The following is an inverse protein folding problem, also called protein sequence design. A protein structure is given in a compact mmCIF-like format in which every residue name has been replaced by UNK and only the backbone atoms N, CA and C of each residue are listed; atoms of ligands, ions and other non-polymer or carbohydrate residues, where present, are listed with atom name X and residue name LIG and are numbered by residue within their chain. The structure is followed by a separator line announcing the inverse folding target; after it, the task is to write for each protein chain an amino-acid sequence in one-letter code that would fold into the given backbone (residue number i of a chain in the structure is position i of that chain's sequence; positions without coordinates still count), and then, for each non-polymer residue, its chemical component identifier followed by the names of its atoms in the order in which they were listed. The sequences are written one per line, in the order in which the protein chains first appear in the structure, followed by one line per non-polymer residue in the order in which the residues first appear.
data_IF_830293338411
#
_entry.id   IF_830293338411
#
_cell.length_a   1.000
_cell.length_b   1.000
_cell.length_c   1.000
_cell.angle_alpha   90.00
_cell.angle_beta   90.00
_cell.angle_gamma   90.00
#
_symmetry.space_group_name_H-M   'P 1'
#
loop_
_entity.id
_entity.type
_entity.pdbx_description
1 polymer ?
#
# COMPACT_ATOMS: atom_id res chain seq x y z
N UNK A 1 -11.94 -23.30 -7.14
CA UNK A 1 -12.46 -22.33 -5.38
C UNK A 1 -11.37 -22.09 -5.53
N UNK A 2 -10.39 -20.80 -5.61
CA UNK A 2 -9.28 -20.27 -5.33
C UNK A 2 -9.81 -19.14 -4.11
N UNK A 3 -10.02 -19.55 -2.89
CA UNK A 3 -9.65 -18.55 -1.71
C UNK A 3 -7.84 -18.53 -1.63
N UNK A 4 -7.46 -17.51 -1.59
CA UNK A 4 -6.16 -17.75 -0.93
C UNK A 4 -5.07 -16.20 -1.28
N UNK A 5 -5.06 -15.50 -2.22
CA UNK A 5 -3.84 -15.14 -2.45
C UNK A 5 -4.05 -13.34 -2.08
N UNK A 6 -4.87 -12.71 -2.17
CA UNK A 6 -5.36 -11.29 -1.51
C UNK A 6 -5.45 -11.18 -0.12
N UNK A 7 -6.29 -12.34 0.34
CA UNK A 7 -6.26 -12.42 1.83
C UNK A 7 -4.92 -12.96 2.61
N UNK A 8 -4.10 -12.93 2.16
CA UNK A 8 -3.00 -13.27 2.49
C UNK A 8 -1.84 -11.59 2.79
N UNK A 9 -2.03 -10.83 1.53
CA UNK A 9 -1.46 -9.45 2.23
C UNK A 9 -1.72 -9.06 3.30
N UNK A 10 -3.36 -9.00 3.15
CA UNK A 10 -3.46 -8.21 4.12
C UNK A 10 -3.53 -8.89 6.10
N UNK A 11 -3.66 -9.91 5.86
CA UNK A 11 -3.03 -10.62 7.04
C UNK A 11 -1.75 -10.66 7.05
N UNK A 12 -1.14 -10.43 6.28
CA UNK A 12 0.40 -10.11 6.57
C UNK A 12 0.98 -9.12 7.14
N UNK A 13 0.46 -8.14 6.46
CA UNK A 13 0.82 -6.61 7.41
C UNK A 13 0.24 -6.08 8.19
N UNK A 14 -0.33 -6.95 9.30
CA UNK A 14 -1.34 -5.94 10.52
C UNK A 14 -0.91 -5.84 10.76
N UNK A 15 0.31 -6.13 12.39
CA UNK A 15 0.76 -5.71 13.22
C UNK A 15 2.21 -4.54 12.37
N UNK A 16 2.53 -5.04 11.36
CA UNK A 16 3.57 -4.29 10.85
C UNK A 16 3.04 -2.63 10.06
N UNK A 17 1.46 -2.47 9.80
CA UNK A 17 1.19 -1.65 9.48
C UNK A 17 0.79 -0.43 10.43
N UNK A 18 0.71 -0.55 11.65
CA UNK A 18 0.81 0.02 13.37
C UNK A 18 2.15 0.82 12.95
N UNK A 19 2.89 0.76 12.12
CA UNK A 19 4.19 1.25 12.21
C UNK A 19 4.83 1.61 11.12
N UNK A 20 4.03 1.70 10.19
CA UNK A 20 3.86 2.19 8.92
C UNK A 20 3.71 4.07 8.97
N UNK A 21 3.07 4.68 10.15
CA UNK A 21 3.23 5.71 9.89
C UNK A 21 3.43 6.54 11.42
N UNK A 22 4.79 7.49 11.50
CA UNK A 22 5.39 8.48 12.75
C UNK A 22 3.95 9.50 12.46
N UNK A 23 3.70 9.36 14.04
CA UNK A 23 2.39 10.45 14.56
C UNK A 23 2.46 11.65 14.23
N UNK A 24 4.48 12.43 14.45
CA UNK A 24 4.41 14.05 14.22
C UNK A 24 4.46 13.99 12.93
N UNK A 25 4.68 13.03 11.37
CA UNK A 25 3.95 12.94 10.09
C UNK A 25 2.66 12.81 9.93
N UNK A 26 2.22 12.23 10.54
CA UNK A 26 0.45 11.90 10.34
C UNK A 26 -0.04 13.56 10.60
N UNK A 27 0.26 14.54 11.95
CA UNK A 27 0.26 15.65 12.48
C UNK A 27 0.49 16.67 11.29
N UNK A 28 1.82 16.44 10.57
CA UNK A 28 2.30 17.47 9.79
C UNK A 28 1.16 17.22 8.33
N UNK A 29 0.65 16.28 7.63
CA UNK A 29 -0.05 16.10 6.84
C UNK A 29 -1.65 16.37 7.17
N UNK A 30 -1.85 15.95 8.28
CA UNK A 30 -3.09 16.68 8.64
C UNK A 30 -3.02 17.94 8.93
N UNK A 31 -2.20 18.94 8.82
CA UNK A 31 -1.57 20.41 8.29
C UNK A 31 -1.64 20.85 7.71
N UNK A 32 -1.15 20.17 6.65
CA UNK A 32 -0.48 20.18 4.97
C UNK A 32 -2.14 20.30 4.34
N UNK A 33 -2.70 19.22 4.73
CA UNK A 33 -3.91 19.13 3.93
C UNK A 33 -5.05 19.88 4.37
N UNK A 34 -5.00 20.55 5.77
CA UNK A 34 -6.10 20.80 6.42
C UNK A 34 -7.12 20.61 6.77
N UNK A 35 -6.70 19.50 6.97
CA UNK A 35 -8.14 18.29 7.84
C UNK A 35 -9.11 18.92 8.93
N UNK A 36 -8.42 19.58 9.89
CA UNK A 36 -9.24 20.66 10.59
C UNK A 36 -10.46 21.13 10.10
N UNK A 37 -10.19 21.78 9.00
CA UNK A 37 -11.49 22.30 8.39
C UNK A 37 -12.09 21.06 7.68
N UNK A 38 -12.10 20.20 7.29
CA UNK A 38 -12.76 19.06 6.64
C UNK A 38 -14.18 18.76 7.16
N UNK A 39 -15.25 18.87 6.69
CA UNK A 39 -16.62 18.58 7.40
C UNK A 39 -17.05 17.02 6.90
N UNK A 40 -16.34 16.36 5.64
CA UNK A 40 -16.74 15.50 4.98
C UNK A 40 -15.66 14.70 4.42
N UNK A 41 -15.09 13.69 4.88
CA UNK A 41 -13.88 12.50 3.79
C UNK A 41 -14.34 11.48 3.56
N UNK A 42 -14.26 10.77 2.46
CA UNK A 42 -14.26 9.26 2.16
C UNK A 42 -13.00 9.01 1.68
N UNK A 43 -12.75 7.49 2.32
CA UNK A 43 -11.89 6.43 2.33
C UNK A 43 -11.80 5.59 0.69
N UNK A 44 -11.26 5.82 -0.33
CA UNK A 44 -12.14 4.79 -0.85
C UNK A 44 -10.67 3.62 -1.40
N UNK A 45 -11.39 2.35 -1.15
CA UNK A 45 -10.73 1.12 -0.88
C UNK A 45 -10.12 0.98 0.37
N UNK A 46 -11.11 1.34 1.30
CA UNK A 46 -10.66 1.63 2.85
C UNK A 46 -9.95 0.02 3.20
N UNK A 47 -10.30 -1.04 2.90
CA UNK A 47 -10.11 -2.26 3.63
C UNK A 47 -10.60 -2.35 5.06
N UNK A 48 -9.74 -2.95 5.50
CA UNK A 48 -10.02 -2.69 6.95
C UNK A 48 -10.08 -1.12 8.44
N UNK A 49 -10.19 -0.13 7.16
CA UNK A 49 -10.06 0.87 7.91
C UNK A 49 -8.94 1.54 8.33
N UNK A 50 -7.98 1.19 8.08
CA UNK A 50 -6.57 1.48 8.97
C UNK A 50 -6.12 2.77 8.74
N UNK A 51 -6.02 3.47 7.30
CA UNK A 51 -6.39 4.39 6.64
C UNK A 51 -7.23 5.45 7.55
N UNK A 52 -8.56 5.58 7.12
CA UNK A 52 -9.43 5.79 7.74
C UNK A 52 -9.18 6.31 8.82
N UNK A 53 -8.94 5.48 10.17
CA UNK A 53 -8.26 5.43 11.58
C UNK A 53 -7.51 6.33 12.02
N UNK A 54 -6.55 6.55 10.50
CA UNK A 54 -5.18 7.33 10.96
C UNK A 54 -5.72 8.99 11.09
N UNK A 55 -6.36 9.12 9.78
CA UNK A 55 -7.23 10.55 9.42
C UNK A 55 -7.93 11.22 10.54
N UNK A 56 -8.97 9.74 11.08
CA UNK A 56 -10.02 10.96 11.92
C UNK A 56 -9.84 11.30 12.68
N UNK A 57 -8.91 11.33 13.82
CA UNK A 57 -8.25 12.70 14.81
C UNK A 57 -8.16 13.62 14.29
N UNK A 58 -7.73 13.89 12.68
CA UNK A 58 -7.44 15.07 12.59
C UNK A 58 -8.44 15.87 12.02
N UNK A 59 -9.63 15.34 11.46
CA UNK A 59 -11.11 15.90 10.88
C UNK A 59 -11.45 17.04 11.57
N UNK A 60 -12.39 17.89 11.76
CA UNK A 60 -13.22 18.63 12.37
C UNK A 60 -13.99 17.70 13.05
N UNK A 61 -14.39 18.01 14.62
CA UNK A 61 -15.09 17.75 15.21
C UNK A 61 -16.46 17.03 14.84
N UNK A 62 -17.42 17.42 13.86
CA UNK A 62 -18.27 17.16 13.74
C UNK A 62 -18.14 16.60 11.87
N UNK A 63 -16.97 16.32 11.32
CA UNK A 63 -16.26 15.47 10.24
C UNK A 63 -17.44 14.49 9.70
N UNK A 64 -18.24 14.05 9.23
CA UNK A 64 -18.25 12.67 8.59
C UNK A 64 -17.32 12.15 7.61
N UNK A 65 -17.12 10.65 7.79
CA UNK A 65 -15.93 10.08 7.19
C UNK A 65 -16.81 8.47 6.76
N UNK A 66 -16.93 8.40 5.44
CA UNK A 66 -17.59 7.14 5.00
C UNK A 66 -16.08 6.39 4.28
N UNK A 67 -15.87 4.82 4.50
CA UNK A 67 -15.00 4.10 4.03
C UNK A 67 -15.74 3.28 3.07
N UNK A 68 -15.34 2.95 1.76
CA UNK A 68 -15.60 2.09 0.92
C UNK A 68 -14.89 1.27 0.59
N UNK A 69 -15.04 0.00 0.11
CA UNK A 69 -14.47 -0.68 -0.31
C UNK A 69 -15.05 -1.95 -1.36
N UNK A 70 -14.76 -2.91 -2.00
CA UNK A 70 -15.50 -3.57 -2.91
C UNK A 70 -15.71 -5.16 -2.12
N UNK A 71 -15.12 -5.49 -0.90
CA UNK A 71 -15.11 -6.73 -0.29
C UNK A 71 -16.06 -6.43 1.30
N UNK A 72 -17.45 -7.23 1.22
CA UNK A 72 -18.60 -6.58 2.46
C UNK A 72 -17.56 -6.95 3.47
N UNK A 73 -16.48 -8.32 3.94
CA UNK A 73 -16.10 -8.76 4.99
C UNK A 73 -15.11 -7.73 5.03
N UNK A 74 -14.55 -7.29 4.29
CA UNK A 74 -13.58 -6.04 5.28
C UNK A 74 -14.31 -4.68 5.36
N UNK A 75 -15.30 -4.51 4.89
CA UNK A 75 -16.52 -3.67 5.47
C UNK A 75 -16.80 -3.85 6.65
N UNK A 76 -17.38 -4.82 6.56
CA UNK A 76 -17.67 -5.53 8.38
C UNK A 76 -16.90 -5.09 9.42
N UNK A 77 -15.63 -5.57 8.71
CA UNK A 77 -13.95 -5.65 10.06
C UNK A 77 -14.01 -4.21 10.36
N UNK A 78 -13.69 -3.72 9.08
CA UNK A 78 -13.26 -2.43 9.61
C UNK A 78 -14.45 -1.25 10.58
N UNK A 79 -16.04 -1.82 9.93
CA UNK A 79 -16.94 -1.02 11.73
C UNK A 79 -16.83 -1.60 12.32
N UNK A 80 -16.47 -2.73 12.82
CA UNK A 80 -16.09 -3.44 14.02
C UNK A 80 -14.71 -2.99 14.75
N UNK A 81 -13.72 -2.55 13.82
CA UNK A 81 -12.72 -1.83 14.02
C UNK A 81 -12.31 -0.62 14.34
N UNK A 82 -13.47 0.45 14.09
CA UNK A 82 -14.72 2.06 14.77
C UNK A 82 -15.43 1.55 15.40
N UNK A 83 -15.79 0.90 15.92
CA UNK A 83 -16.81 0.61 16.84
C UNK A 83 -15.81 0.85 18.15
N UNK A 84 -14.63 -0.51 18.06
CA UNK A 84 -13.85 -0.77 19.09
C UNK A 84 -12.99 0.83 19.36
N UNK A 85 -12.24 1.44 18.15
CA UNK A 85 -11.62 2.66 18.87
C UNK A 85 -12.38 3.82 18.76
N UNK A 86 -13.87 3.80 18.48
CA UNK A 86 -14.53 5.37 18.21
C UNK A 86 -16.10 5.28 18.56
N UNK A 87 -16.61 4.00 19.74
CA UNK A 87 -17.79 4.08 19.61
C UNK A 87 -18.87 5.48 19.69
N UNK A 88 -18.80 6.35 20.09
CA UNK A 88 -19.64 7.62 20.51
C UNK A 88 -19.88 8.16 18.50
N UNK A 89 -18.57 8.44 17.88
CA UNK A 89 -18.44 8.73 16.43
C UNK A 89 -19.86 7.97 15.79
N UNK A 90 -19.58 6.14 15.95
CA UNK A 90 -20.30 5.63 15.32
C UNK A 90 -21.46 5.53 15.39
N UNK A 91 -21.81 5.27 16.36
CA UNK A 91 -23.40 5.37 17.09
C UNK A 91 -24.07 6.90 16.84
N UNK A 92 -23.09 7.62 16.74
CA UNK A 92 -24.20 9.11 16.26
C UNK A 92 -24.09 9.26 14.62
N UNK A 93 -23.79 8.31 13.89
CA UNK A 93 -23.78 8.24 11.97
C UNK A 93 -22.24 8.86 11.60
N UNK A 94 -21.46 9.54 12.31
CA UNK A 94 -20.39 10.48 12.02
C UNK A 94 -19.34 9.59 10.99
N UNK A 95 -19.10 8.24 11.32
CA UNK A 95 -18.84 7.15 10.51
C UNK A 95 -19.49 6.29 9.93
N UNK A 96 -19.16 5.83 8.72
CA UNK A 96 -19.92 4.93 7.67
C UNK A 96 -19.63 3.90 7.05
N UNK A 97 -19.70 2.60 6.78
CA UNK A 97 -18.52 2.14 5.44
C UNK A 97 -19.91 1.09 5.16
N UNK A 98 -19.05 1.59 3.21
CA UNK A 98 -20.72 0.82 2.74
C UNK A 98 -19.31 0.06 1.41
N UNK A 99 -20.08 -1.08 0.74
CA UNK A 99 -19.74 -1.73 -0.11
C UNK A 99 -19.94 -1.29 -1.29
N UNK A 100 -18.59 -1.04 -2.19
CA UNK A 100 -18.94 -0.14 -3.66
C UNK A 100 -17.68 -0.88 -4.51
N UNK A 101 -17.50 -0.80 -5.39
CA UNK A 101 -16.57 -0.46 -6.46
C UNK A 101 -16.16 0.73 -6.34
N UNK A 102 -14.95 1.02 -6.34
CA UNK A 102 -13.83 2.38 -6.65
C UNK A 102 -13.93 3.18 -8.24
N UNK A 103 -14.18 2.21 -9.05
CA UNK A 103 -14.35 2.69 -10.61
C UNK A 103 -16.01 3.04 -11.23
N UNK A 104 -16.94 2.71 -9.90
CA UNK A 104 -18.34 2.76 -10.34
C UNK A 104 -19.19 3.01 -8.71
N UNK A 105 -18.66 4.38 -8.12
CA UNK A 105 -19.58 4.82 -7.05
C UNK A 105 -20.79 5.28 -7.28
N UNK A 106 -21.59 4.22 -6.03
CA UNK A 106 -22.82 4.55 -5.81
C UNK A 106 -23.05 5.84 -5.04
N UNK A 107 -22.54 6.48 -5.42
CA UNK A 107 -22.28 7.97 -4.85
C UNK A 107 -22.66 9.58 -5.42
N UNK A 108 -23.18 10.48 -5.40
CA UNK A 108 -23.33 12.11 -5.76
C UNK A 108 -22.19 12.44 -6.17
N UNK A 109 -22.28 13.26 -7.40
CA UNK A 109 -20.95 14.22 -7.46
C UNK A 109 -21.19 15.14 -6.66
N UNK A 110 -19.51 15.70 -6.24
CA UNK A 110 -19.56 17.44 -5.25
C UNK A 110 -19.83 16.95 -3.61
N UNK A 111 -19.68 15.59 -3.33
CA UNK A 111 -20.21 15.33 -1.96
C UNK A 111 -19.28 15.56 -0.92
N UNK A 112 -17.53 15.23 -1.06
CA UNK A 112 -17.19 15.13 -0.12
C UNK A 112 -15.95 16.43 -0.11
N UNK A 113 -15.73 16.67 0.74
CA UNK A 113 -14.56 18.13 0.88
C UNK A 113 -13.29 17.08 0.56
N UNK A 114 -12.95 15.94 0.95
CA UNK A 114 -11.07 15.29 0.88
C UNK A 114 -11.97 13.93 0.28
N UNK A 115 -11.29 13.06 -0.84
CA UNK A 115 -11.50 11.95 -1.34
C UNK A 115 -10.21 11.10 -1.44
N UNK A 116 -9.99 10.20 -0.36
CA UNK A 116 -8.23 9.92 -0.34
C UNK A 116 -8.66 8.57 -0.46
N UNK A 117 -7.17 7.75 -0.77
CA UNK A 117 -6.83 6.37 -0.95
C UNK A 117 -5.68 5.72 -0.23
N UNK A 118 -5.28 4.91 0.02
CA UNK A 118 -4.28 4.17 0.26
C UNK A 118 -4.25 2.89 -0.14
N UNK A 119 -3.17 2.74 -1.28
CA UNK A 119 -2.78 1.33 -1.72
C UNK A 119 -4.33 0.65 -2.43
N UNK A 120 -4.75 2.01 -3.17
CA UNK A 120 -5.59 0.70 -3.95
C UNK A 120 -5.32 1.20 -5.68
N UNK A 121 -4.95 1.89 -5.80
CA UNK A 121 -4.85 1.86 -7.60
C UNK A 121 -4.08 1.54 -8.12
N UNK A 122 -2.86 1.22 -7.60
CA UNK A 122 -1.87 -0.04 -7.34
C UNK A 122 -2.90 -1.25 -7.84
N UNK A 123 -4.22 -1.66 -7.51
CA UNK A 123 -4.83 -2.81 -7.19
C UNK A 123 -5.60 -2.93 -8.73
N UNK A 124 -5.78 -1.74 -8.81
CA UNK A 124 -7.04 -1.61 -10.23
C UNK A 124 -6.58 -1.59 -11.97
N UNK A 125 -7.33 -2.24 -12.23
CA UNK A 125 -6.64 -2.88 -14.26
C UNK A 125 -6.74 -1.73 -14.81
N UNK A 126 -7.65 -0.46 -14.44
CA UNK A 126 -7.64 0.87 -14.63
C UNK A 126 -7.71 2.23 -13.91
N UNK A 127 -6.53 2.45 -13.04
CA UNK A 127 -6.48 3.20 -12.38
C UNK A 127 -6.79 4.81 -11.93
N UNK A 128 -7.05 4.77 -13.94
CA UNK A 128 -7.10 6.38 -13.88
C UNK A 128 -8.69 6.44 -14.00
N UNK A 129 -9.57 5.12 -13.73
CA UNK A 129 -11.18 5.46 -13.91
C UNK A 129 -11.36 5.38 -12.43
N UNK A 130 -10.62 5.04 -11.28
CA UNK A 130 -10.75 5.36 -10.08
C UNK A 130 -10.44 6.47 -9.43
N UNK A 131 -9.69 6.91 -10.20
CA UNK A 131 -9.14 8.35 -10.00
C UNK A 131 -10.19 9.13 -10.41
N UNK A 132 -10.81 8.77 -11.53
CA UNK A 132 -12.15 9.95 -12.13
C UNK A 132 -13.15 10.19 -11.29
N UNK A 133 -13.62 8.90 -10.48
CA UNK A 133 -14.60 8.29 -9.65
C UNK A 133 -14.58 9.79 -8.41
N UNK A 134 -13.20 9.75 -8.17
CA UNK A 134 -12.87 10.12 -6.55
C UNK A 134 -13.12 11.34 -6.90
N UNK A 135 -12.46 11.86 -8.28
CA UNK A 135 -12.45 13.70 -8.44
C UNK A 135 -14.15 13.73 -8.69
N UNK A 136 -15.09 12.71 -9.19
CA UNK A 136 -16.26 12.98 -9.31
C UNK A 136 -16.90 13.26 -8.26
N UNK A 137 -16.78 12.42 -7.25
CA UNK A 137 -17.40 12.64 -6.13
C UNK A 137 -16.56 13.83 -4.77
N UNK A 138 -16.02 14.25 -5.39
CA UNK A 138 -15.04 15.52 -4.81
C UNK A 138 -15.79 16.52 -5.34
N UNK A 139 -16.11 17.60 -3.82
CA UNK A 139 -16.52 18.92 -4.34
C UNK A 139 -15.67 19.90 -5.14
N UNK A 140 -16.10 20.80 -5.96
CA UNK A 140 -15.45 22.41 -6.43
C UNK A 140 -13.83 22.59 -5.44
N UNK A 141 -13.53 22.87 -5.27
CA UNK A 141 -12.12 23.20 -4.43
C UNK A 141 -11.96 22.26 -3.22
N UNK A 142 -12.59 21.29 -3.24
CA UNK A 142 -12.39 19.55 -2.70
C UNK A 142 -10.89 19.16 -2.51
N UNK A 143 -10.40 18.31 -2.29
CA UNK A 143 -9.21 17.84 -2.24
C UNK A 143 -8.87 16.15 -2.73
N UNK A 144 -8.21 15.35 -3.55
CA UNK A 144 -7.86 14.29 -3.47
C UNK A 144 -6.38 13.72 -3.12
N UNK A 145 -6.45 12.90 -2.39
CA UNK A 145 -5.12 12.43 -1.62
C UNK A 145 -4.89 11.06 -2.13
N UNK A 146 -4.33 10.55 -3.11
CA UNK A 146 -3.56 9.62 -3.06
C UNK A 146 -2.14 9.12 -2.36
N UNK A 147 -2.32 8.18 -2.27
CA UNK A 147 -1.22 7.60 -1.43
C UNK A 147 -0.51 5.76 -1.71
N UNK A 148 0.30 5.84 -2.68
CA UNK A 148 0.68 4.80 -3.59
C UNK A 148 2.03 4.19 -3.25
N UNK A 149 2.22 2.98 -3.39
CA UNK A 149 4.01 2.72 -3.11
C UNK A 149 4.71 2.96 -4.69
N UNK A 150 5.67 2.74 -4.32
CA UNK A 150 7.35 2.51 -5.58
C UNK A 150 7.22 1.35 -5.40
N UNK A 151 6.78 -0.20 -5.59
CA UNK A 151 7.40 -1.26 -5.14
C UNK A 151 8.42 -1.93 -5.88
N UNK A 152 8.77 -1.44 -7.07
CA UNK A 152 9.92 -1.80 -7.83
C UNK A 152 11.14 -0.98 -7.21
N UNK A 153 11.28 0.03 -6.64
CA UNK A 153 12.07 0.84 -6.21
C UNK A 153 12.53 -0.17 -5.28
N UNK A 154 11.76 -0.57 -4.26
CA UNK A 154 11.78 -1.49 -3.32
C UNK A 154 12.15 -2.80 -3.20
N UNK A 155 12.15 -3.29 -4.38
CA UNK A 155 13.02 -4.27 -4.78
C UNK A 155 14.22 -4.10 -5.29
N UNK A 156 14.80 -2.77 -5.09
CA UNK A 156 16.51 -2.30 -4.91
C UNK A 156 16.54 -1.74 -4.10
N UNK A 157 15.88 -2.34 -3.31
CA UNK A 157 16.48 -2.02 -1.25
C UNK A 157 17.90 -2.55 -1.58
N UNK A 158 19.01 -2.05 -0.78
CA UNK A 158 20.24 -2.75 -0.09
C UNK A 158 20.09 -2.87 1.20
N UNK A 159 20.73 -3.72 1.59
CA UNK A 159 20.89 -4.49 3.09
C UNK A 159 22.72 -4.84 3.44
N UNK A 160 23.00 -5.33 4.27
CA UNK A 160 24.20 -5.69 4.52
C UNK A 160 25.07 -6.95 4.07
N UNK A 161 24.12 -7.32 3.17
CA UNK A 161 24.65 -8.58 2.23
C UNK A 161 24.97 -7.96 1.12
N UNK A 162 24.15 -7.29 0.34
CA UNK A 162 23.77 -6.51 -0.88
C UNK A 162 25.23 -6.41 -1.09
N UNK A 163 27.06 -5.97 -0.65
CA UNK A 163 27.86 -5.53 -1.63
C UNK A 163 28.48 -7.16 -1.76
N UNK A 164 28.23 -8.22 -0.51
CA UNK A 164 28.70 -9.30 -1.24
C UNK A 164 28.21 -9.92 -2.05
N UNK A 165 27.05 -9.38 -3.03
CA UNK A 165 26.36 -9.51 -4.17
C UNK A 165 27.16 -9.01 -5.25
N UNK A 166 27.12 -10.13 -6.71
CA UNK A 166 27.93 -9.60 -8.32
C UNK A 166 27.06 -8.89 -8.69
N UNK A 167 27.59 -7.62 -9.55
CA UNK A 167 26.25 -6.86 -10.08
C UNK A 167 25.29 -7.74 -11.56
N UNK A 168 25.67 -8.75 -11.38
CA UNK A 168 25.11 -9.57 -12.77
C UNK A 168 23.72 -10.31 -12.28
N UNK A 169 23.56 -10.91 -10.67
CA UNK A 169 22.93 -11.18 -9.93
C UNK A 169 21.97 -9.92 -9.47
N UNK A 170 22.51 -9.20 -9.03
CA UNK A 170 21.56 -7.66 -8.68
C UNK A 170 20.62 -7.74 -10.15
N UNK A 171 20.78 -7.62 -11.11
CA UNK A 171 20.77 -6.66 -12.18
C UNK A 171 19.33 -7.72 -12.67
N UNK A 172 19.59 -9.50 -13.01
CA UNK A 172 18.93 -10.37 -12.93
C UNK A 172 17.58 -10.19 -11.44
N UNK A 173 17.87 -10.04 -10.71
CA UNK A 173 16.73 -9.71 -9.38
C UNK A 173 15.88 -8.57 -9.82
N UNK A 174 16.60 -7.68 -10.41
CA UNK A 174 15.74 -6.62 -10.97
C UNK A 174 15.04 -6.83 -12.18
N UNK A 175 15.54 -7.06 -13.07
CA UNK A 175 14.82 -7.56 -14.40
C UNK A 175 13.65 -8.78 -13.84
N UNK A 176 13.62 -9.66 -12.90
CA UNK A 176 12.68 -10.57 -12.57
C UNK A 176 11.33 -9.44 -12.31
N UNK A 177 11.71 -8.72 -11.40
CA UNK A 177 10.33 -7.88 -10.38
C UNK A 177 9.72 -7.03 -11.53
N UNK A 178 10.65 -6.52 -12.87
CA UNK A 178 10.15 -5.31 -13.59
C UNK A 178 9.26 -6.31 -14.47
N UNK A 179 9.74 -7.67 -15.03
CA UNK A 179 8.71 -8.84 -15.90
C UNK A 179 7.62 -9.42 -15.23
N UNK A 180 7.69 -9.33 -13.61
CA UNK A 180 6.67 -9.70 -12.74
C UNK A 180 5.44 -8.58 -13.05
N UNK A 181 5.98 -7.33 -12.65
CA UNK A 181 5.27 -5.88 -12.57
C UNK A 181 4.13 -6.06 -14.05
N UNK A 182 5.18 -5.93 -15.01
CA UNK A 182 4.77 -5.57 -16.34
C UNK A 182 3.70 -7.26 -17.09
N UNK A 183 3.78 -8.33 -16.70
CA UNK A 183 3.03 -9.50 -16.39
C UNK A 183 1.48 -8.58 -15.62
N UNK A 184 1.89 -8.35 -14.57
CA UNK A 184 0.58 -8.19 -13.89
C UNK A 184 -0.18 -7.17 -14.22
N UNK A 185 0.36 -6.04 -14.85
CA UNK A 185 -0.34 -4.95 -15.85
C UNK A 185 -1.17 -5.66 -17.41
N UNK A 186 0.02 -6.25 -17.90
CA UNK A 186 -0.68 -6.90 -18.90
C UNK A 186 -1.99 -7.81 -18.69
N UNK A 187 -2.17 -8.56 -17.60
CA UNK A 187 -3.13 -9.25 -17.06
C UNK A 187 -3.93 -8.38 -16.50
N UNK A 188 -4.46 -7.18 -16.29
CA UNK A 188 -5.25 -6.70 -15.72
C UNK A 188 -5.43 -6.66 -14.05
N UNK A 189 -3.74 -7.01 -13.76
CA UNK A 189 -3.56 -7.10 -12.34
C UNK A 189 -3.11 -5.31 -11.62
N UNK A 190 -3.16 -4.52 -11.92
CA UNK A 190 -2.94 -3.60 -11.56
C UNK A 190 -1.15 -3.25 -11.94
N UNK A 191 -0.83 -2.03 -11.37
CA UNK A 191 0.63 -1.51 -11.30
C UNK A 191 0.82 -1.51 -9.75
N UNK A 192 1.86 -2.33 -9.29
CA UNK A 192 2.97 -2.38 -7.94
C UNK A 192 3.32 -1.00 -7.89
N UNK A 193 4.01 0.11 -8.65
CA UNK A 193 4.80 0.70 -9.02
C UNK A 193 3.85 2.39 -9.35
N UNK A 194 2.96 2.43 -9.13
CA UNK A 194 1.60 3.42 -9.74
C UNK A 194 2.21 4.98 -8.88
N UNK A 195 2.66 5.04 -7.72
CA UNK A 195 3.00 6.58 -6.76
C UNK A 195 4.01 7.31 -7.85
N UNK A 196 4.43 6.96 -8.27
CA UNK A 196 5.62 7.74 -9.28
C UNK A 196 4.92 8.69 -10.58
N UNK A 197 3.66 7.94 -10.69
CA UNK A 197 2.83 8.02 -12.41
C UNK A 197 1.71 8.90 -11.69
N UNK A 198 1.44 9.21 -10.68
CA UNK A 198 0.35 9.79 -10.22
C UNK A 198 0.66 11.02 -10.43
N UNK A 199 1.32 12.20 -9.59
CA UNK A 199 1.41 13.53 -10.66
C UNK A 199 0.80 13.46 -11.41
N UNK A 200 1.16 12.90 -13.00
CA UNK A 200 0.89 12.98 -14.24
C UNK A 200 -0.53 12.47 -14.50
N UNK A 201 -1.05 11.76 -13.25
CA UNK A 201 -2.52 11.29 -13.62
C UNK A 201 -3.40 12.70 -13.33
N UNK A 202 -2.89 13.15 -12.01
CA UNK A 202 -3.62 14.20 -11.65
C UNK A 202 -3.66 15.20 -12.68
N UNK A 203 -2.31 15.78 -13.15
CA UNK A 203 -2.71 16.63 -14.28
C UNK A 203 -3.27 16.46 -15.23
N UNK A 204 -3.20 15.24 -15.99
CA UNK A 204 -4.19 15.01 -17.21
C UNK A 204 -5.28 14.84 -16.96
N UNK A 205 -6.07 14.43 -15.45
CA UNK A 205 -7.35 14.27 -14.73
C UNK A 205 -7.82 16.08 -14.74
N UNK A 206 -7.07 16.79 -14.91
CA UNK A 206 -7.61 18.20 -14.52
C UNK A 206 -7.25 18.77 -13.00
N UNK A 207 -6.98 17.91 -12.40
CA UNK A 207 -6.68 18.64 -11.22
C UNK A 207 -5.68 19.61 -10.90
N UNK A 208 -5.49 20.76 -10.29
CA UNK A 208 -4.99 22.09 -9.95
C UNK A 208 -4.06 21.58 -8.64
N UNK A 209 -3.15 22.64 -8.33
CA UNK A 209 -2.55 22.76 -6.81
C UNK A 209 -1.72 21.25 -6.36
N UNK A 210 -1.02 20.41 -7.34
CA UNK A 210 -0.13 19.29 -7.48
C UNK A 210 0.42 19.26 -5.77
N UNK A 211 0.15 18.49 -5.19
CA UNK A 211 2.04 18.72 -4.15
C UNK A 211 2.06 16.99 -4.06
N UNK A 212 3.09 17.03 -4.13
CA UNK A 212 3.96 15.30 -3.57
C UNK A 212 4.98 15.02 -2.99
N UNK A 213 4.51 14.36 -1.68
CA UNK A 213 5.34 13.87 -0.16
C UNK A 213 5.81 12.72 -0.92
N UNK A 214 6.93 12.03 0.18
CA UNK A 214 7.50 10.72 0.34
C UNK A 214 6.90 10.39 1.65
N UNK A 215 6.55 9.08 2.15
CA UNK A 215 6.54 9.03 3.50
C UNK A 215 7.77 8.92 4.34
N UNK A 216 8.20 9.21 5.00
CA UNK A 216 9.81 9.44 5.93
C UNK A 216 9.91 8.38 6.48
N UNK A 217 8.76 7.53 7.14
CA UNK A 217 9.17 6.28 7.74
C UNK A 217 10.02 5.14 6.84
N UNK A 218 11.37 4.74 7.39
CA UNK A 218 12.15 3.52 7.31
C UNK A 218 11.66 2.60 8.16
N UNK A 219 12.12 0.78 7.78
CA UNK A 219 12.10 -0.08 8.85
C UNK A 219 13.09 -0.43 9.33
N UNK A 220 14.14 0.01 10.08
CA UNK A 220 15.27 -0.16 10.25
C UNK A 220 15.49 -1.55 11.14
N UNK A 221 16.62 -2.38 10.53
CA UNK A 221 16.82 -3.76 10.93
C UNK A 221 18.61 -3.60 11.13
N UNK A 222 18.82 -4.04 12.64
CA UNK A 222 19.87 -4.04 13.46
C UNK A 222 20.09 -4.83 14.08
N UNK A 223 21.13 -5.70 15.16
CA UNK A 223 21.54 -6.56 16.00
C UNK A 223 20.99 -5.51 17.25
N UNK A 224 20.46 -6.29 18.82
CA UNK A 224 20.33 -7.57 18.92
C UNK A 224 18.18 -7.91 18.29
N UNK A 225 17.72 -6.83 17.18
CA UNK A 225 16.77 -6.93 16.76
C UNK A 225 15.14 -7.26 17.92
N UNK A 226 15.40 -5.91 18.90
CA UNK A 226 14.94 -6.60 20.34
C UNK A 226 13.91 -5.32 20.51
N UNK A 227 13.61 -4.59 19.52
CA UNK A 227 12.90 -3.57 19.29
C UNK A 227 10.74 -4.19 19.02
N UNK A 228 10.16 -3.48 19.17
CA UNK A 228 8.66 -3.90 18.85
C UNK A 228 8.54 -4.20 17.17
N UNK A 229 8.77 -3.08 16.55
CA UNK A 229 9.09 -3.08 15.41
C UNK A 229 9.49 -3.40 14.41
N UNK A 230 11.31 -3.80 14.93
CA UNK A 230 12.10 -4.78 14.26
C UNK A 230 11.45 -6.33 14.41
N UNK A 231 10.74 -6.47 15.34
CA UNK A 231 10.10 -7.82 15.62
C UNK A 231 8.87 -8.23 14.79
N UNK A 232 7.89 -6.93 14.95
CA UNK A 232 6.77 -6.65 14.04
C UNK A 232 7.42 -6.96 12.25
N UNK A 233 8.44 -6.57 11.55
CA UNK A 233 9.15 -6.58 10.36
C UNK A 233 9.63 -7.85 9.98
N UNK A 234 10.63 -8.36 11.35
CA UNK A 234 10.87 -10.06 11.21
C UNK A 234 10.08 -10.93 11.37
N UNK A 235 8.65 -11.36 11.65
CA UNK A 235 7.29 -12.16 12.14
C UNK A 235 6.84 -12.92 10.61
N UNK A 236 6.71 -12.01 9.65
CA UNK A 236 6.07 -12.20 8.43
C UNK A 236 7.69 -13.14 7.51
N UNK A 237 8.71 -12.75 8.04
CA UNK A 237 10.31 -13.45 7.18
C UNK A 237 10.44 -14.36 7.91
N UNK A 238 9.97 -14.24 8.82
CA UNK A 238 9.39 -15.76 9.94
C UNK A 238 8.84 -17.23 9.82
N UNK A 239 7.13 -16.23 8.99
CA UNK A 239 6.48 -17.12 8.44
C UNK A 239 6.78 -17.72 7.08
N UNK A 240 7.87 -16.90 6.54
CA UNK A 240 7.88 -17.56 5.16
C UNK A 240 9.55 -18.84 5.28
N UNK A 241 9.43 -18.90 6.31
CA UNK A 241 10.65 -20.31 6.57
C UNK A 241 10.15 -21.54 6.53
N UNK A 242 8.99 -21.52 5.90
CA UNK A 242 7.95 -23.11 5.27
C UNK A 242 7.84 -23.04 3.84
N UNK A 243 7.68 -21.74 3.40
CA UNK A 243 7.64 -21.36 2.43
C UNK A 243 8.96 -21.54 1.03
N UNK A 244 8.96 -22.49 -0.07
CA UNK A 244 10.23 -21.98 -0.87
C UNK A 244 9.89 -20.62 -1.57
N UNK A 245 8.32 -19.89 -1.72
CA UNK A 245 8.75 -18.83 -2.31
C UNK A 245 8.36 -17.75 -1.76
N UNK A 246 8.83 -17.59 -0.54
CA UNK A 246 8.41 -16.55 0.92
C UNK A 246 7.02 -16.50 0.65
N UNK A 247 6.72 -15.27 0.44
CA UNK A 247 4.82 -15.22 0.99
C UNK A 247 4.35 -14.72 -0.82
N UNK A 248 4.86 -15.43 -1.50
CA UNK A 248 4.08 -15.40 -2.81
C UNK A 248 3.76 -16.83 -3.66
N UNK A 249 2.58 -17.13 -3.94
CA UNK A 249 2.32 -18.28 -4.89
C UNK A 249 2.77 -18.34 -5.69
N UNK A 250 3.52 -19.46 -5.98
CA UNK A 250 4.22 -19.80 -7.16
C UNK A 250 3.91 -19.92 -8.24
N UNK A 251 2.79 -20.42 -8.26
CA UNK A 251 1.60 -20.12 -9.92
C UNK A 251 1.21 -19.05 -10.14
N UNK A 252 0.92 -18.43 -9.38
CA UNK A 252 0.65 -16.66 -9.38
C UNK A 252 1.95 -16.31 -9.88
N UNK A 253 3.02 -15.90 -9.37
CA UNK A 253 4.06 -15.89 -9.53
C UNK A 253 5.15 -15.96 -10.90
N UNK A 254 4.34 -16.90 -11.44
CA UNK A 254 4.75 -18.10 -12.37
C UNK A 254 3.87 -17.19 -13.93
N UNK A 255 2.49 -17.26 -13.64
CA UNK A 255 1.68 -16.75 -14.57
C UNK A 255 2.13 -15.00 -14.81
N UNK A 256 2.55 -14.26 -14.26
CA UNK A 256 2.74 -12.52 -14.36
C UNK A 256 4.00 -12.77 -14.84
N UNK A 257 5.20 -13.65 -13.98
CA UNK A 257 6.67 -13.34 -14.83
C UNK A 257 6.02 -14.07 -16.35
N UNK A 258 6.08 -14.97 -17.17
CA UNK A 258 5.25 -15.56 -17.90
C UNK A 258 4.77 -14.33 -19.20
N UNK A 259 3.62 -13.46 -18.26
CA UNK A 259 3.08 -12.51 -19.10
C UNK A 259 3.74 -11.08 -19.28
N UNK A 260 4.52 -11.20 -18.78
CA UNK A 260 5.48 -10.04 -18.54
C UNK A 260 6.95 -10.26 -19.61
N UNK A 261 7.11 -11.55 -20.26
CA UNK A 261 8.05 -11.51 -21.09
C UNK A 261 9.09 -12.51 -20.49
N UNK A 262 8.86 -13.17 -19.35
CA UNK A 262 9.81 -14.29 -18.93
C UNK A 262 9.94 -15.21 -19.53
N UNK A 263 10.87 -16.29 -19.48
CA UNK A 263 10.61 -17.90 -19.69
C UNK A 263 10.63 -18.69 -18.72
N UNK A 264 9.88 -19.54 -18.43
CA UNK A 264 10.13 -20.99 -17.07
C UNK A 264 11.50 -21.04 -16.92
N UNK A 265 12.59 -21.36 -17.57
CA UNK A 265 14.53 -21.28 -17.63
C UNK A 265 14.50 -20.33 -16.58
N UNK A 266 13.98 -19.16 -16.52
CA UNK A 266 14.39 -17.81 -15.85
C UNK A 266 14.10 -17.60 -14.98
N UNK A 267 12.90 -18.28 -14.84
CA UNK A 267 11.88 -17.97 -13.20
C UNK A 267 12.60 -19.46 -13.13
N UNK A 268 13.21 -20.24 -13.15
CA UNK A 268 13.51 -21.79 -11.94
C UNK A 268 14.65 -21.15 -11.54
N UNK A 269 16.11 -20.80 -12.51
CA UNK A 269 17.03 -20.09 -11.95
C UNK A 269 16.67 -18.71 -11.13
N UNK A 270 15.87 -18.29 -11.35
CA UNK A 270 15.29 -16.67 -10.16
C UNK A 270 15.00 -17.38 -8.92
N UNK A 271 14.29 -18.44 -8.81
CA UNK A 271 13.89 -18.96 -7.49
C UNK A 271 14.95 -19.69 -6.63
N UNK A 272 15.73 -20.21 -7.60
CA UNK A 272 17.05 -20.80 -7.17
C UNK A 272 18.13 -19.64 -6.30
N UNK A 273 18.10 -18.45 -7.02
CA UNK A 273 18.83 -17.42 -6.29
C UNK A 273 18.41 -16.82 -5.05
N UNK A 274 16.64 -16.77 -4.92
CA UNK A 274 15.89 -16.52 -3.92
C UNK A 274 16.10 -17.15 -2.58
N UNK A 275 15.94 -18.33 -3.27
CA UNK A 275 16.19 -19.44 -1.88
C UNK A 275 17.50 -19.05 -1.40
N UNK A 276 19.01 -19.15 -2.59
CA UNK A 276 20.00 -19.05 -1.49
C UNK A 276 20.11 -17.54 -1.03
N UNK A 277 19.78 -16.19 -1.48
CA UNK A 277 19.54 -15.36 -0.69
C UNK A 277 18.67 -15.53 0.64
N UNK A 278 17.75 -15.89 0.59
CA UNK A 278 16.97 -15.93 1.89
C UNK A 278 17.56 -16.67 3.25
N UNK A 279 18.46 -18.24 2.64
CA UNK A 279 19.50 -18.95 3.05
C UNK A 279 20.37 -18.45 4.09
N UNK A 280 20.79 -17.09 3.43
CA UNK A 280 22.29 -16.31 4.19
C UNK A 280 21.79 -15.18 4.66
N UNK A 281 20.12 -14.66 4.12
CA UNK A 281 19.61 -13.33 5.45
C UNK A 281 19.44 -14.30 6.61
N UNK A 282 18.66 -15.22 6.57
CA UNK A 282 18.57 -15.89 7.91
C UNK A 282 19.63 -16.37 8.77
N UNK A 283 20.71 -16.80 8.19
CA UNK A 283 21.88 -16.86 8.68
C UNK A 283 22.49 -15.66 9.21
N UNK A 284 22.49 -14.95 8.38
CA UNK A 284 23.22 -13.74 9.09
C UNK A 284 22.28 -13.06 10.40
N UNK A 285 20.65 -13.11 9.87
CA UNK A 285 20.02 -12.95 11.28
C UNK A 285 20.50 -13.69 12.32
N UNK A 286 20.29 -14.83 12.40
CA UNK A 286 20.75 -15.52 13.48
C UNK A 286 22.02 -15.56 14.11
N UNK A 287 23.28 -15.20 13.70
CA UNK A 287 24.79 -14.86 13.93
C UNK A 287 24.37 -13.25 14.22
N UNK A 288 23.28 -12.16 14.12
CA UNK A 288 23.56 -10.86 14.60
C UNK A 288 24.38 -10.13 13.64
N UNK A 289 24.69 -10.15 12.47
CA UNK A 289 24.78 -9.43 11.38
C UNK A 289 24.38 -9.12 9.96
N UNK A 290 23.12 -9.54 10.41
CA UNK A 290 22.18 -8.57 9.45
C UNK A 290 21.81 -7.53 9.91
N UNK A 291 21.98 -5.99 8.89
CA UNK A 291 21.25 -5.24 8.86
C UNK A 291 20.88 -4.38 7.46
N UNK A 292 19.36 -3.13 7.46
CA UNK A 292 19.35 -3.05 6.72
C UNK A 292 18.08 -1.64 7.21
N UNK A 293 18.12 -0.86 6.10
CA UNK A 293 17.58 0.48 6.71
C UNK A 293 15.94 -0.08 6.53
N UNK A 294 15.32 -0.99 5.56
CA UNK A 294 14.11 -1.25 5.25
C UNK A 294 13.40 -0.03 4.93
N UNK A 295 12.33 -0.14 5.06
CA UNK A 295 11.08 0.76 4.53
C UNK A 295 10.58 0.53 3.24
N UNK A 296 9.59 1.15 2.44
CA UNK A 296 9.12 1.37 1.64
C UNK A 296 8.80 3.22 0.62
N UNK A 297 9.35 3.41 -0.14
CA UNK A 297 8.91 4.40 -1.11
C UNK A 297 7.31 4.59 -1.30
N UNK A 298 6.77 5.35 -0.52
CA UNK A 298 5.12 5.56 -0.60
C UNK A 298 5.02 7.32 -0.91
N UNK A 299 4.81 7.34 -2.32
CA UNK A 299 4.12 8.36 -2.44
C UNK A 299 2.95 8.94 -1.78
N UNK A 300 2.66 10.71 -1.59
CA UNK A 300 1.61 11.34 -1.39
C UNK A 300 1.34 12.30 -2.27
N UNK A 301 0.14 11.89 -2.95
CA UNK A 301 -0.25 12.93 -4.04
C UNK A 301 -1.36 13.61 -3.62
N UNK A 302 -1.39 14.91 -3.57
CA UNK A 302 -2.60 15.39 -3.19
C UNK A 302 -3.11 16.54 -4.68
N UNK A 303 -4.33 17.16 -4.66
CA UNK A 303 -4.06 18.13 -5.95
C UNK A 303 -6.05 18.61 -5.63
N UNK A 304 -6.37 19.82 -5.91
CA UNK A 304 -7.39 20.01 -6.25
C UNK A 304 -8.18 19.96 -7.12
N UNK A 305 -9.36 19.50 -7.22
CA UNK A 305 -10.59 20.28 -7.71
C UNK A 305 -11.21 21.07 -8.09
N UNK A 306 -10.71 21.80 -9.17
CA UNK A 306 -11.03 22.98 -10.04
C UNK A 306 -12.67 23.62 -9.47
#
# INVERSE_FOLDING_TARGET
MTRGTEEQGSAWFRDQRDYWWNEDFLALLAQRWRLCDVESLADIGCGLGHWSRLLFPYLSPDARLLGIDRRLEWIQRARQSFDDAYPTPVAAGKVAFQQSDATALAICSDTFDVVTCQTLLMHLAEPFDGLKEMIRITKPQGQVICVEPSNLFNMMSFDSLTPEEDTETLVKSFEFWLRYQRGRIALGKGDISIGELLPGMFAQAGLTDIRVYLRDTAFPLYPPYADPEQSATLEPTHAWKTSATGPWDYDQVRRYFLAGGGSATMLDTQFSTLREQSQRQRRALSEGRYSAAGGAIVYLVCGRKP
#
